data_IF_033499435271
#
_entry.id   IF_033499435271
#
_cell.length_a   1.000
_cell.length_b   1.000
_cell.length_c   1.000
_cell.angle_alpha   90.00
_cell.angle_beta   90.00
_cell.angle_gamma   90.00
#
_symmetry.space_group_name_H-M   'P 1'
#
loop_
_entity.id
_entity.type
_entity.pdbx_description
1 polymer ?
#
# COMPACT_ATOMS: atom_id res chain seq x y z
N UNK A 1 6.13 0.51 -14.51
CA UNK A 1 5.50 1.30 -14.57
C UNK A 1 6.45 3.04 -15.40
N UNK A 2 7.25 3.23 -14.77
CA UNK A 2 7.62 4.35 -14.65
C UNK A 2 7.75 4.88 -16.17
N UNK A 3 8.24 4.05 -16.95
CA UNK A 3 9.16 4.11 -18.60
C UNK A 3 7.45 4.21 -19.48
N UNK A 4 6.42 4.21 -19.08
CA UNK A 4 5.13 4.54 -19.95
C UNK A 4 5.12 6.06 -20.03
N UNK A 5 4.40 6.43 -21.22
CA UNK A 5 4.47 8.10 -21.18
C UNK A 5 3.10 8.39 -19.76
N UNK A 6 3.10 9.61 -19.15
CA UNK A 6 1.97 10.42 -18.38
C UNK A 6 1.13 10.17 -18.98
N UNK A 7 0.39 10.12 -20.30
CA UNK A 7 -0.65 9.91 -21.22
C UNK A 7 -0.95 8.37 -20.87
N UNK A 8 -0.16 7.49 -20.97
CA UNK A 8 -0.46 6.10 -20.34
C UNK A 8 -0.57 5.61 -19.03
N UNK A 9 0.24 6.38 -18.41
CA UNK A 9 0.37 6.29 -16.50
C UNK A 9 -1.11 6.60 -16.36
N UNK A 10 -1.69 7.97 -16.67
CA UNK A 10 -3.01 8.65 -16.19
C UNK A 10 -4.04 7.65 -16.48
N UNK A 11 -4.17 6.76 -17.93
CA UNK A 11 -5.13 5.93 -18.28
C UNK A 11 -5.14 4.69 -17.78
N UNK A 12 -4.22 4.32 -16.89
CA UNK A 12 -3.75 3.25 -16.03
C UNK A 12 -4.54 3.30 -14.66
N UNK A 13 -4.29 4.79 -14.25
CA UNK A 13 -4.58 5.02 -13.16
C UNK A 13 -6.36 5.60 -12.71
N UNK A 14 -6.85 6.15 -13.83
CA UNK A 14 -8.21 6.07 -14.51
C UNK A 14 -8.75 4.92 -14.46
N UNK A 15 -8.10 4.23 -15.31
CA UNK A 15 -8.94 2.54 -15.22
C UNK A 15 -8.62 2.02 -13.20
N UNK A 16 -7.56 2.20 -12.76
CA UNK A 16 -7.69 1.74 -11.38
C UNK A 16 -9.20 2.09 -10.37
N UNK A 17 -9.22 3.64 -10.83
CA UNK A 17 -10.65 4.03 -10.18
C UNK A 17 -12.14 3.89 -10.72
N UNK A 18 -12.01 4.05 -12.07
CA UNK A 18 -13.44 3.93 -12.57
C UNK A 18 -13.65 2.49 -12.74
N UNK A 19 -12.68 1.33 -12.49
CA UNK A 19 -12.93 -0.01 -13.40
C UNK A 19 -13.59 0.31 -14.73
N UNK A 20 -13.33 0.86 -15.33
CA UNK A 20 -13.78 1.09 -16.53
C UNK A 20 -12.82 2.00 -17.66
N UNK A 21 -12.86 1.75 -19.05
CA UNK A 21 -11.78 2.35 -20.07
C UNK A 21 -12.59 2.80 -21.43
N UNK A 22 -12.45 4.09 -21.35
CA UNK A 22 -13.19 4.36 -22.80
C UNK A 22 -12.47 4.61 -24.17
N UNK A 23 -12.72 3.94 -25.39
CA UNK A 23 -11.39 4.04 -26.07
C UNK A 23 -12.38 4.35 -27.64
N UNK A 24 -12.38 5.26 -27.95
CA UNK A 24 -12.77 6.22 -29.40
C UNK A 24 -14.98 6.25 -29.12
N UNK A 25 -14.90 6.83 -27.53
CA UNK A 25 -16.45 6.77 -27.85
C UNK A 25 -17.28 5.31 -26.48
N UNK A 26 -16.14 4.08 -27.02
CA UNK A 26 -16.77 2.96 -26.65
C UNK A 26 -16.03 2.81 -25.05
N UNK A 27 -17.09 2.55 -24.22
CA UNK A 27 -16.32 2.51 -22.57
C UNK A 27 -16.69 1.06 -22.26
N UNK A 28 -15.73 0.44 -22.15
CA UNK A 28 -15.72 -1.01 -21.77
C UNK A 28 -15.62 -1.17 -20.10
N UNK A 29 -16.11 -2.17 -19.41
CA UNK A 29 -16.20 -2.29 -17.94
C UNK A 29 -15.06 -3.41 -17.92
N UNK A 30 -14.24 -3.40 -17.16
CA UNK A 30 -13.72 -4.31 -16.61
C UNK A 30 -14.33 -5.97 -15.96
N UNK A 31 -13.64 -6.85 -16.12
CA UNK A 31 -13.93 -8.28 -15.05
C UNK A 31 -13.46 -7.72 -13.92
N UNK A 32 -14.08 -8.43 -13.20
CA UNK A 32 -13.70 -8.72 -11.67
C UNK A 32 -13.14 -9.87 -11.16
N UNK A 33 -12.58 -9.97 -10.30
CA UNK A 33 -11.46 -9.13 -9.65
C UNK A 33 -10.73 -8.41 -10.38
N UNK A 34 -10.10 -7.00 -10.77
CA UNK A 34 -9.69 -6.32 -11.38
C UNK A 34 -8.26 -5.88 -10.05
N UNK A 35 -7.15 -5.61 -10.19
CA UNK A 35 -6.25 -5.32 -9.46
C UNK A 35 -4.64 -4.71 -9.97
N UNK A 36 -3.97 -3.86 -9.64
CA UNK A 36 -3.11 -3.56 -10.60
C UNK A 36 -1.90 -3.74 -9.66
N UNK A 37 -0.50 -4.24 -10.09
CA UNK A 37 0.39 -4.46 -9.34
C UNK A 37 1.53 -3.66 -10.46
N UNK A 38 2.10 -2.75 -9.66
CA UNK A 38 2.79 -1.67 -10.42
C UNK A 38 4.32 -1.93 -9.66
N UNK A 39 5.59 -1.89 -10.56
CA UNK A 39 6.64 -1.74 -10.18
C UNK A 39 7.41 -0.77 -10.85
N UNK A 40 8.55 -0.29 -9.72
CA UNK A 40 9.56 0.76 -9.85
C UNK A 40 11.00 -0.37 -10.09
N UNK A 41 11.74 0.17 -10.70
CA UNK A 41 12.98 -0.18 -11.22
C UNK A 41 14.07 0.72 -10.05
N UNK A 42 14.81 0.96 -9.22
CA UNK A 42 15.22 2.44 -8.36
C UNK A 42 16.48 2.65 -9.30
N UNK A 43 16.74 1.81 -10.12
CA UNK A 43 18.23 2.28 -10.70
C UNK A 43 18.26 2.93 -11.73
N UNK A 44 17.37 2.78 -12.41
CA UNK A 44 17.40 3.66 -13.70
C UNK A 44 16.51 5.12 -14.10
N UNK A 45 17.40 5.83 -13.72
CA UNK A 45 16.05 6.99 -13.97
C UNK A 45 16.32 7.60 -15.09
N UNK A 46 17.09 7.25 -16.40
CA UNK A 46 16.98 7.80 -17.57
C UNK A 46 15.76 7.03 -18.24
N UNK A 47 15.00 8.16 -18.92
CA UNK A 47 13.77 7.85 -19.21
C UNK A 47 12.70 7.59 -18.44
N UNK A 48 12.73 7.84 -17.32
CA UNK A 48 11.09 7.87 -16.22
C UNK A 48 10.82 8.83 -16.07
N UNK A 49 9.26 8.67 -15.81
CA UNK A 49 8.30 9.81 -15.61
C UNK A 49 8.26 9.15 -13.94
N UNK A 50 8.66 10.06 -13.05
CA UNK A 50 7.83 9.82 -11.93
C UNK A 50 6.33 9.67 -11.43
N UNK A 51 5.31 9.20 -10.85
CA UNK A 51 4.40 9.03 -10.54
C UNK A 51 4.16 10.45 -9.66
N UNK A 52 3.26 11.44 -10.10
CA UNK A 52 3.04 12.04 -9.05
C UNK A 52 2.76 11.63 -7.46
N UNK A 53 2.24 12.30 -6.57
CA UNK A 53 1.84 12.05 -5.29
C UNK A 53 0.58 12.16 -5.19
N UNK A 54 -0.42 12.79 -5.54
CA UNK A 54 -1.93 12.05 -5.76
C UNK A 54 -1.68 11.00 -6.61
N UNK A 55 -1.14 10.79 -7.66
CA UNK A 55 -1.14 9.64 -8.26
C UNK A 55 -0.85 8.16 -7.63
N UNK A 56 0.34 8.42 -6.80
CA UNK A 56 0.73 7.25 -6.04
C UNK A 56 -0.17 7.38 -4.76
N UNK A 57 -1.15 8.05 -4.29
CA UNK A 57 -2.04 8.07 -3.27
C UNK A 57 -3.21 7.18 -3.67
N UNK A 58 -3.32 6.30 -4.96
CA UNK A 58 -4.46 5.64 -5.17
C UNK A 58 -4.03 4.16 -5.15
N UNK A 59 -2.56 3.83 -4.81
CA UNK A 59 -2.36 2.45 -4.77
C UNK A 59 -2.46 2.33 -3.16
N UNK A 60 -3.02 1.11 -3.03
CA UNK A 60 -3.23 0.28 -1.61
C UNK A 60 -2.44 0.41 -0.70
N UNK A 61 -1.39 0.31 -1.11
CA UNK A 61 0.14 -0.02 -0.80
C UNK A 61 1.39 -0.03 -1.70
N UNK A 62 2.65 0.36 -1.13
CA UNK A 62 3.57 0.27 -1.56
C UNK A 62 4.75 -0.62 -0.70
N UNK A 63 4.98 -1.52 -1.39
CA UNK A 63 6.07 -2.80 -0.80
C UNK A 63 7.18 -2.70 -1.00
N UNK A 64 8.17 -2.66 0.22
CA UNK A 64 9.50 -2.64 -0.20
C UNK A 64 10.01 -4.39 -0.37
N UNK A 65 10.79 -4.60 -1.62
CA UNK A 65 11.08 -6.30 -1.69
C UNK A 65 12.82 -6.08 -1.93
N UNK A 66 12.84 -6.49 -0.67
CA UNK A 66 14.51 -6.59 -0.83
C UNK A 66 15.02 -7.74 -1.98
N UNK A 67 16.54 -7.81 -1.15
CA UNK A 67 17.11 -8.79 -1.65
C UNK A 67 16.80 -10.40 -0.60
N UNK A 68 16.47 -11.29 -1.41
CA UNK A 68 16.44 -12.87 -0.41
C UNK A 68 17.81 -12.60 0.23
N UNK A 69 17.33 -13.56 1.25
CA UNK A 69 19.73 -14.51 1.81
C UNK A 69 19.64 -15.29 1.07
N UNK A 70 20.58 -15.65 1.46
CA UNK A 70 21.49 -16.50 1.28
C UNK A 70 20.89 -17.67 0.85
N UNK A 71 19.85 -18.70 1.76
CA UNK A 71 19.28 -19.94 1.34
C UNK A 71 18.05 -19.18 0.80
N UNK A 72 17.40 -18.54 0.72
CA UNK A 72 16.45 -17.88 0.41
C UNK A 72 16.77 -17.92 -1.54
N UNK A 73 17.71 -17.55 -1.63
CA UNK A 73 18.27 -17.20 -3.22
C UNK A 73 18.33 -18.74 -3.81
N UNK A 74 19.10 -19.70 -3.01
CA UNK A 74 19.72 -21.00 -3.17
C UNK A 74 17.98 -21.80 -3.38
N UNK A 75 16.81 -21.52 -2.74
CA UNK A 75 15.90 -22.21 -2.70
C UNK A 75 15.01 -21.81 -4.16
N UNK A 76 15.05 -21.06 -4.30
CA UNK A 76 15.03 -19.96 -5.72
C UNK A 76 15.30 -20.60 -7.00
N UNK A 77 16.40 -21.01 -6.57
CA UNK A 77 17.50 -21.31 -7.89
C UNK A 77 17.13 -23.13 -7.91
N UNK A 78 17.26 -23.69 -6.77
CA UNK A 78 16.41 -25.49 -6.96
C UNK A 78 15.14 -25.46 -7.39
N UNK A 79 14.28 -24.61 -6.88
CA UNK A 79 12.97 -24.33 -7.80
C UNK A 79 12.77 -24.27 -9.14
N UNK A 80 13.22 -23.05 -9.57
CA UNK A 80 13.09 -22.68 -10.51
C UNK A 80 14.35 -23.48 -12.05
N UNK A 81 15.43 -24.11 -11.36
CA UNK A 81 16.50 -24.94 -12.12
C UNK A 81 16.10 -25.82 -12.39
N UNK A 82 15.44 -26.59 -11.60
CA UNK A 82 14.78 -27.88 -12.51
C UNK A 82 13.77 -27.75 -13.48
N UNK A 83 13.83 -29.29 -14.08
CA UNK A 83 12.82 -29.37 -15.04
C UNK A 83 11.44 -29.75 -15.32
N UNK A 84 11.24 -29.56 -13.77
CA UNK A 84 9.26 -29.87 -13.18
C UNK A 84 9.22 -28.89 -13.08
N UNK A 85 8.25 -28.18 -13.76
CA UNK A 85 7.00 -27.27 -13.93
C UNK A 85 6.04 -27.61 -12.19
N UNK A 86 6.31 -26.44 -11.32
CA UNK A 86 5.18 -27.12 -10.51
C UNK A 86 3.20 -27.21 -11.38
N UNK A 87 2.41 -28.38 -10.91
CA UNK A 87 1.66 -28.14 -10.82
C UNK A 87 0.80 -27.14 -9.47
N UNK A 88 0.15 -26.99 -10.53
CA UNK A 88 -0.74 -25.64 -9.49
C UNK A 88 -2.52 -26.07 -9.96
N UNK A 89 -3.04 -26.61 -8.81
CA UNK A 89 -4.81 -26.57 -8.58
C UNK A 89 -5.18 -25.35 -7.85
N UNK A 90 -6.08 -24.48 -9.04
CA UNK A 90 -6.94 -23.89 -8.42
C UNK A 90 -7.98 -23.60 -6.87
N UNK A 91 -7.92 -23.26 -6.38
CA UNK A 91 -8.47 -23.72 -5.03
C UNK A 91 -9.90 -22.47 -4.64
N UNK A 92 -9.71 -21.39 -5.95
CA UNK A 92 -10.87 -20.20 -5.44
C UNK A 92 -11.00 -19.45 -7.10
N UNK A 93 -12.15 -19.22 -6.99
CA UNK A 93 -12.32 -18.65 -8.68
C UNK A 93 -12.70 -17.04 -8.34
N UNK A 94 -12.97 -16.01 -9.05
CA UNK A 94 -12.72 -15.10 -8.93
C UNK A 94 -14.00 -14.12 -8.15
N UNK A 95 -15.29 -15.84 -8.27
CA UNK A 95 -16.45 -15.13 -8.04
C UNK A 95 -15.80 -15.26 -6.49
N UNK A 96 -15.68 -15.95 -5.46
CA UNK A 96 -15.01 -16.17 -4.21
C UNK A 96 -14.33 -15.08 -3.84
N UNK A 97 -13.25 -14.76 -4.93
CA UNK A 97 -12.42 -13.27 -4.17
C UNK A 97 -13.43 -12.29 -4.02
N UNK A 98 -14.02 -12.06 -4.18
CA UNK A 98 -15.59 -11.08 -4.42
C UNK A 98 -16.33 -11.58 -3.45
N UNK A 99 -16.65 -12.22 -2.61
CA UNK A 99 -17.67 -13.11 -1.87
C UNK A 99 -16.81 -12.88 -0.59
N UNK A 100 -15.28 -12.73 -0.34
CA UNK A 100 -13.81 -12.81 0.38
C UNK A 100 -13.72 -11.14 0.72
N UNK A 101 -13.99 -10.28 -0.60
CA UNK A 101 -13.92 -8.76 -0.12
C UNK A 101 -14.87 -8.18 0.37
N UNK A 102 -16.54 -8.74 0.57
CA UNK A 102 -17.16 -8.46 1.24
C UNK A 102 -17.35 -9.24 2.71
N UNK A 103 -16.80 -10.31 2.92
CA UNK A 103 -16.75 -11.04 4.76
C UNK A 103 -15.71 -9.88 5.04
N UNK A 104 -14.48 -9.66 4.55
CA UNK A 104 -13.40 -8.50 5.15
C UNK A 104 -13.86 -7.53 5.80
N UNK A 105 -15.19 -6.85 5.11
CA UNK A 105 -16.40 -5.45 5.22
C UNK A 105 -16.83 -5.77 6.40
N UNK A 106 -17.19 -6.85 6.94
CA UNK A 106 -17.97 -7.26 8.00
C UNK A 106 -17.22 -6.87 9.33
N UNK A 107 -16.07 -7.37 9.58
CA UNK A 107 -15.16 -7.48 10.70
C UNK A 107 -15.11 -6.35 10.95
N UNK A 108 -15.85 -6.44 12.83
CA UNK A 108 -15.36 -5.31 13.31
C UNK A 108 -14.52 -4.97 13.54
N UNK A 109 -14.68 -3.49 13.92
CA UNK A 109 -13.31 -2.65 14.73
C UNK A 109 -13.93 -1.85 15.77
N UNK A 110 -13.16 -2.19 17.51
CA UNK A 110 -13.89 -1.56 18.34
C UNK A 110 -13.13 0.19 18.42
N UNK A 111 -14.13 0.74 18.97
CA UNK A 111 -14.09 2.24 18.57
C UNK A 111 -12.65 2.76 19.11
N UNK A 112 -12.07 2.27 20.37
CA UNK A 112 -10.67 2.33 20.96
C UNK A 112 -9.55 1.86 19.65
N UNK A 113 -9.96 0.87 18.69
CA UNK A 113 -8.79 0.37 18.33
C UNK A 113 -8.74 1.39 16.64
N UNK A 114 -10.23 1.92 16.56
CA UNK A 114 -10.40 2.81 15.37
C UNK A 114 -9.90 4.33 15.87
N UNK A 115 -9.83 4.37 16.89
CA UNK A 115 -9.55 6.12 17.38
C UNK A 115 -7.95 6.16 17.11
N UNK A 116 -7.30 4.57 17.48
CA UNK A 116 -6.18 4.59 17.37
C UNK A 116 -5.11 4.48 15.98
N UNK A 117 -5.93 3.98 14.80
CA UNK A 117 -5.90 4.02 13.15
C UNK A 117 -6.11 6.02 13.07
N UNK A 118 -6.72 6.39 13.86
CA UNK A 118 -7.41 7.83 13.13
C UNK A 118 -6.05 8.52 13.79
N UNK A 119 -5.34 8.22 15.11
CA UNK A 119 -4.52 9.16 15.73
C UNK A 119 -2.99 8.92 14.67
N UNK A 120 -2.90 7.58 14.02
CA UNK A 120 -1.84 7.10 13.40
C UNK A 120 -1.50 8.45 11.96
N UNK A 121 -3.21 8.14 10.96
CA UNK A 121 -3.26 8.70 10.18
C UNK A 121 -2.86 10.27 10.48
N UNK A 122 -3.54 10.88 11.41
CA UNK A 122 -3.43 12.58 11.85
C UNK A 122 -1.83 12.82 12.05
N UNK A 123 -1.60 11.56 12.98
CA UNK A 123 -0.21 12.23 13.80
C UNK A 123 1.06 11.89 12.42
N UNK A 124 0.30 12.03 11.11
CA UNK A 124 1.31 12.02 9.87
C UNK A 124 1.78 13.62 9.50
N UNK A 125 0.67 14.41 10.04
CA UNK A 125 0.41 15.66 9.58
C UNK A 125 1.07 16.55 10.43
N UNK A 126 1.81 17.54 9.84
CA UNK A 126 2.46 18.71 11.07
C UNK A 126 1.67 19.41 11.83
N UNK A 127 0.80 18.89 12.26
CA UNK A 127 0.16 19.43 13.61
C UNK A 127 -0.17 19.28 15.11
N UNK A 128 -0.48 19.82 15.80
CA UNK A 128 -0.55 20.08 17.63
C UNK A 128 -0.84 18.26 17.79
N UNK A 129 0.14 18.13 18.85
CA UNK A 129 0.23 16.64 19.33
C UNK A 129 0.94 15.69 17.84
N UNK A 130 1.51 16.36 17.12
CA UNK A 130 2.73 15.07 15.75
C UNK A 130 3.77 15.09 16.29
N UNK A 131 5.01 13.73 16.24
CA UNK A 131 5.98 13.94 16.68
C UNK A 131 6.75 15.73 16.10
N UNK A 132 8.34 15.76 16.66
CA UNK A 132 8.96 16.76 16.35
C UNK A 132 9.30 16.10 15.24
N UNK A 133 9.87 15.04 14.65
CA UNK A 133 10.31 14.38 13.25
C UNK A 133 9.15 14.83 12.03
N UNK A 134 8.02 14.87 12.61
CA UNK A 134 6.80 15.00 11.36
C UNK A 134 6.74 17.15 11.28
N UNK A 135 7.11 17.66 12.46
CA UNK A 135 7.17 19.22 12.22
C UNK A 135 8.16 19.44 11.09
N UNK A 136 9.30 18.69 11.57
CA UNK A 136 10.28 19.17 10.99
C UNK A 136 10.66 18.78 9.23
N UNK A 137 10.21 17.24 9.27
CA UNK A 137 10.68 16.50 7.66
C UNK A 137 9.35 16.37 6.76
N UNK A 138 7.98 16.95 7.47
CA UNK A 138 7.06 16.23 6.74
C UNK A 138 6.12 17.48 6.11
N UNK A 139 6.15 17.98 4.83
CA UNK A 139 4.94 19.14 4.38
C UNK A 139 3.86 18.72 4.08
N UNK A 140 3.33 17.45 3.63
CA UNK A 140 1.78 17.11 4.33
C UNK A 140 2.41 16.12 4.48
N UNK A 141 1.05 15.38 5.14
CA UNK A 141 0.74 13.91 5.98
C UNK A 141 -0.41 13.19 4.80
N UNK A 142 -0.63 11.92 5.48
CA UNK A 142 -1.34 10.81 4.93
C UNK A 142 -2.55 11.46 4.36
N UNK A 143 -3.11 11.27 3.38
CA UNK A 143 -4.50 11.48 2.66
C UNK A 143 -6.03 10.46 3.81
N UNK A 144 -6.89 10.84 3.72
CA UNK A 144 -7.86 9.42 4.43
C UNK A 144 -8.04 8.32 3.28
N UNK A 145 -7.24 8.06 2.30
CA UNK A 145 -7.17 6.67 1.68
C UNK A 145 -6.29 5.95 2.54
N UNK A 146 -5.36 6.61 3.09
CA UNK A 146 -4.62 5.58 4.10
C UNK A 146 -5.11 4.85 4.82
N UNK A 147 -6.15 5.93 5.83
CA UNK A 147 -7.58 5.27 6.92
C UNK A 147 -7.78 4.04 5.97
N UNK A 148 -8.54 4.27 5.28
CA UNK A 148 -9.30 3.24 4.54
C UNK A 148 -8.59 2.30 4.22
N UNK A 149 -7.55 2.45 3.65
CA UNK A 149 -6.38 0.77 3.40
C UNK A 149 -5.80 0.60 4.27
N UNK A 150 -5.59 0.95 5.68
CA UNK A 150 -5.18 0.13 6.70
C UNK A 150 -6.60 -0.82 7.29
N UNK A 151 -7.76 0.14 7.61
CA UNK A 151 -8.73 -0.09 7.65
C UNK A 151 -8.98 -1.64 7.06
N UNK A 152 -9.04 -1.74 5.91
CA UNK A 152 -9.20 -2.69 4.85
C UNK A 152 -8.11 -3.59 5.08
N UNK A 153 -6.89 -3.49 5.28
CA UNK A 153 -5.91 -4.64 5.13
C UNK A 153 -5.84 -5.68 6.69
N UNK A 154 -6.36 -4.29 7.76
CA UNK A 154 -6.45 -5.10 8.75
C UNK A 154 -7.61 -6.00 9.46
N UNK A 155 -8.57 -5.76 8.74
CA UNK A 155 -9.99 -6.52 8.87
C UNK A 155 -9.54 -7.86 7.86
N UNK A 156 -9.11 -7.77 6.78
CA UNK A 156 -8.30 -9.23 6.28
C UNK A 156 -7.28 -10.20 6.99
N UNK A 157 -6.10 -9.11 7.71
CA UNK A 157 -5.23 -9.78 8.24
C UNK A 157 -6.13 -10.55 9.57
N UNK A 158 -6.79 -9.76 9.95
CA UNK A 158 -7.39 -10.72 11.29
C UNK A 158 -8.11 -11.89 11.04
N UNK A 159 -8.93 -11.54 9.79
CA UNK A 159 -9.25 -12.75 9.18
C UNK A 159 -8.41 -14.41 8.79
N UNK A 160 -7.08 -13.81 8.25
CA UNK A 160 -6.30 -14.70 8.25
C UNK A 160 -5.75 -15.00 9.30
N UNK A 161 -5.95 -14.62 10.37
CA UNK A 161 -5.03 -15.12 11.69
C UNK A 161 -6.25 -15.68 12.19
N UNK A 162 -7.50 -16.41 11.66
CA UNK A 162 -8.60 -16.61 12.44
C UNK A 162 -9.29 -15.79 13.69
N UNK A 163 -9.25 -14.44 13.32
CA UNK A 163 -9.59 -13.53 14.35
C UNK A 163 -11.09 -13.05 14.06
N UNK A 164 -11.89 -12.75 14.88
CA UNK A 164 -13.32 -11.98 14.25
C UNK A 164 -13.22 -10.75 14.38
N UNK A 165 -12.01 -9.93 14.73
CA UNK A 165 -12.19 -8.46 15.18
C UNK A 165 -11.02 -7.95 14.57
N UNK A 166 -10.78 -6.89 14.50
CA UNK A 166 -9.29 -6.06 14.63
C UNK A 166 -8.80 -6.10 15.55
N UNK A 167 -7.65 -6.17 15.56
CA UNK A 167 -6.84 -5.68 16.89
C UNK A 167 -5.36 -4.73 16.80
N UNK A 168 -5.13 -4.30 17.70
CA UNK A 168 -4.01 -2.79 17.28
C UNK A 168 -3.10 -3.37 16.47
N UNK A 169 -2.34 -4.52 16.37
CA UNK A 169 -1.04 -5.30 16.47
C UNK A 169 -1.72 -5.65 14.56
N UNK A 170 -2.71 -5.39 14.13
CA UNK A 170 -3.36 -5.59 12.74
C UNK A 170 -2.99 -4.08 12.24
N UNK A 171 -3.07 -3.26 12.97
CA UNK A 171 -2.90 -1.61 12.42
C UNK A 171 -1.34 -1.32 12.46
N UNK A 172 -0.45 -1.77 13.49
CA UNK A 172 0.97 -1.32 13.37
C UNK A 172 1.54 -2.28 12.24
N UNK A 173 0.90 -3.68 11.70
CA UNK A 173 1.44 -4.55 10.70
C UNK A 173 1.39 -3.87 9.33
N UNK A 174 0.54 -3.20 9.33
CA UNK A 174 0.05 -2.70 7.56
C UNK A 174 0.20 -1.11 7.73
N UNK A 175 0.63 -0.30 8.56
CA UNK A 175 1.35 0.85 8.52
C UNK A 175 2.22 1.32 7.77
N UNK A 176 3.04 0.47 7.51
CA UNK A 176 4.16 0.88 7.09
C UNK A 176 3.98 0.80 5.84
N UNK A 177 3.47 -0.26 4.43
CA UNK A 177 3.17 -0.65 3.61
C UNK A 177 1.81 0.80 3.07
N UNK A 178 1.19 1.11 4.14
CA UNK A 178 -0.23 2.29 3.94
C UNK A 178 0.32 2.85 3.57
N UNK A 179 1.31 3.99 4.69
CA UNK A 179 1.70 5.28 4.92
C UNK A 179 2.92 5.29 3.86
N UNK A 180 3.68 4.78 3.37
CA UNK A 180 4.98 5.00 3.25
C UNK A 180 5.56 5.86 1.75
N UNK A 181 4.29 6.01 0.88
CA UNK A 181 4.23 6.14 -0.04
C UNK A 181 3.19 7.66 -0.43
N UNK A 182 2.57 7.91 0.77
CA UNK A 182 2.21 8.95 1.46
C UNK A 182 2.12 10.41 2.25
N UNK A 183 3.30 10.32 2.20
CA UNK A 183 4.41 11.67 2.68
C UNK A 183 5.00 12.25 2.19
N UNK A 184 4.47 13.50 2.39
CA UNK A 184 5.57 14.81 1.39
C UNK A 184 6.25 14.86 2.06
N UNK A 185 7.60 14.83 1.99
CA UNK A 185 8.92 15.45 2.76
C UNK A 185 8.67 17.32 2.61
N UNK A 186 9.26 17.49 3.58
CA UNK A 186 9.99 18.96 3.28
C UNK A 186 11.25 19.11 2.88
N UNK A 187 11.42 19.96 2.11
CA UNK A 187 13.24 19.81 1.15
C UNK A 187 14.25 19.42 2.61
N UNK A 188 13.97 19.96 3.53
CA UNK A 188 15.22 19.25 5.05
C UNK A 188 15.14 18.11 4.72
N UNK A 189 13.87 17.49 5.00
CA UNK A 189 13.87 15.61 5.15
C UNK A 189 14.21 15.72 3.76
N UNK A 190 14.19 16.09 2.24
CA UNK A 190 14.71 15.15 1.50
C UNK A 190 16.31 15.42 1.51
N UNK A 191 16.68 16.78 1.53
CA UNK A 191 18.27 17.20 1.77
C UNK A 191 19.11 15.72 2.73
N UNK A 192 18.39 15.95 3.60
CA UNK A 192 19.12 15.03 4.97
C UNK A 192 18.45 13.71 4.73
N UNK A 193 17.91 12.80 3.24
CA UNK A 193 18.03 11.75 3.06
C UNK A 193 16.99 11.46 3.82
N UNK A 194 15.62 11.46 4.99
CA UNK A 194 15.24 11.30 5.37
C UNK A 194 13.94 10.19 4.83
N UNK A 195 13.86 9.26 6.00
CA UNK A 195 13.69 7.66 4.92
C UNK A 195 11.38 7.87 5.84
N UNK A 196 10.59 7.65 4.81
CA UNK A 196 9.00 7.73 5.32
C UNK A 196 8.82 6.79 6.61
N UNK A 197 9.43 5.40 6.13
CA UNK A 197 9.37 4.57 7.31
C UNK A 197 10.02 4.74 8.46
N UNK A 198 11.10 5.80 8.92
CA UNK A 198 11.47 6.13 9.77
C UNK A 198 10.47 7.00 10.89
N UNK A 199 10.06 8.50 9.94
CA UNK A 199 9.00 9.05 10.75
C UNK A 199 7.28 8.22 10.70
N UNK A 200 7.24 7.03 10.19
CA UNK A 200 5.86 6.91 10.50
C UNK A 200 6.49 6.05 11.90
N UNK A 201 7.28 5.22 12.41
CA UNK A 201 7.52 4.52 13.36
C UNK A 201 7.42 5.47 14.58
N UNK A 202 7.94 6.81 14.26
CA UNK A 202 7.79 7.83 15.43
C UNK A 202 6.58 7.92 15.32
N UNK A 203 5.40 8.12 14.79
CA UNK A 203 4.24 8.64 14.92
C UNK A 203 3.89 7.24 15.62
N UNK A 204 3.98 5.84 14.99
CA UNK A 204 3.39 4.60 15.87
C UNK A 204 3.44 4.65 17.07
N UNK A 205 5.33 5.14 17.41
CA UNK A 205 5.35 4.99 18.81
C UNK A 205 4.80 6.26 20.18
N UNK A 206 4.64 7.56 19.09
CA UNK A 206 3.76 8.68 20.02
C UNK A 206 2.19 8.43 19.88
N UNK A 207 1.66 7.34 18.92
CA UNK A 207 0.45 6.99 19.08
C UNK A 207 0.38 6.13 20.08
N UNK A 208 1.43 5.54 20.77
CA UNK A 208 0.73 4.12 21.90
C UNK A 208 0.82 4.66 22.96
N UNK A 209 1.22 5.85 23.32
CA UNK A 209 1.13 6.72 24.88
C UNK A 209 -0.56 7.14 24.69
#
# INVERSE_FOLDING_TARGET
>A
MTRATPKTQAALLETMQETRVTVANTTHKLALPFFVMATQNPIENDGTYPLPEAQLDRFFFKLQVGLPSHDEFKQILDRTGGNSKPHVTAVAHGADILRMGETIREVPIAPDVQDYLVRLVRGTHPTEGSPKSIHQFVRHGASPRAGQAMLAASRARALLDGRFHVAREDIDSVALPALRHRLILSFEGEAEGIKPDSLIKDVMAAAKS
#
